data_IF_133860982669
#
_entry.id   IF_133860982669
#
_cell.length_a   1.000
_cell.length_b   1.000
_cell.length_c   1.000
_cell.angle_alpha   90.00
_cell.angle_beta   90.00
_cell.angle_gamma   90.00
#
_symmetry.space_group_name_H-M   'P 1'
#
loop_
_entity.id
_entity.type
_entity.pdbx_description
1 polymer ?
#
# COMPACT_ATOMS: atom_id res chain seq x y z
N UNK A 1 16.16 15.29 1.21
CA UNK A 1 16.55 13.75 1.60
C UNK A 1 16.43 13.08 -0.03
N UNK A 2 17.34 12.33 -0.37
CA UNK A 2 17.52 11.07 -1.56
C UNK A 2 16.27 10.63 -1.29
N UNK A 3 14.99 10.35 -2.65
CA UNK A 3 13.96 10.20 -2.64
C UNK A 3 14.32 8.41 -2.96
N UNK A 4 15.15 7.49 -3.07
CA UNK A 4 15.05 6.58 -2.86
C UNK A 4 14.88 5.58 -2.11
N UNK A 5 14.32 4.19 -2.44
CA UNK A 5 13.88 3.43 -1.70
C UNK A 5 15.07 2.75 -1.04
N UNK A 6 15.03 2.24 0.25
CA UNK A 6 16.66 1.91 0.94
C UNK A 6 16.41 0.68 0.24
N UNK A 7 16.20 -0.29 -0.25
CA UNK A 7 16.80 -1.33 -0.83
C UNK A 7 17.45 -0.93 -2.14
N UNK A 8 17.36 0.16 -2.67
CA UNK A 8 18.25 0.79 -4.10
C UNK A 8 19.04 1.49 -3.56
N UNK A 9 18.78 1.98 -2.50
CA UNK A 9 20.03 2.83 -2.07
C UNK A 9 21.50 1.65 -1.37
N UNK A 10 20.59 0.52 -0.93
CA UNK A 10 21.36 -0.48 -0.50
C UNK A 10 22.50 -1.12 -1.39
N UNK A 11 21.51 -1.96 -2.43
CA UNK A 11 22.29 -1.77 -3.68
C UNK A 11 23.26 -1.11 -4.25
N UNK A 12 22.42 0.36 -4.86
CA UNK A 12 23.93 1.67 -5.08
C UNK A 12 25.07 1.57 -4.33
N UNK A 13 25.25 1.46 -2.79
CA UNK A 13 26.30 1.49 -2.40
C UNK A 13 26.87 0.32 -2.71
N UNK A 14 26.44 -0.99 -2.62
CA UNK A 14 27.25 -2.13 -2.83
C UNK A 14 27.74 -1.94 -4.19
N UNK A 15 27.18 -1.37 -5.20
CA UNK A 15 28.15 -0.93 -6.61
C UNK A 15 29.36 -0.32 -6.37
N UNK A 16 29.66 -0.04 -5.40
CA UNK A 16 31.08 0.84 -5.13
C UNK A 16 31.32 2.20 -5.98
N UNK A 17 30.34 2.80 -6.66
CA UNK A 17 30.52 3.13 -7.59
C UNK A 17 31.59 4.34 -7.22
N UNK A 18 32.47 4.85 -8.36
CA UNK A 18 33.63 5.49 -8.62
C UNK A 18 33.28 7.53 -8.14
N UNK A 19 32.22 7.96 -8.09
CA UNK A 19 31.23 8.93 -7.74
C UNK A 19 30.86 8.98 -6.77
N UNK A 20 30.18 10.13 -5.75
CA UNK A 20 29.17 10.30 -4.77
C UNK A 20 28.45 10.38 -5.79
N UNK A 21 26.97 9.92 -5.48
CA UNK A 21 25.56 10.69 -6.17
C UNK A 21 25.28 11.14 -5.07
N UNK A 22 25.02 12.21 -4.90
CA UNK A 22 24.35 13.28 -3.48
C UNK A 22 23.31 13.78 -4.36
N UNK A 23 23.49 13.97 -5.15
CA UNK A 23 21.58 15.26 -6.08
C UNK A 23 21.37 13.59 -7.25
N UNK A 24 20.64 12.80 -7.27
CA UNK A 24 20.73 11.85 -8.21
C UNK A 24 20.12 12.60 -9.46
N UNK A 25 19.32 13.77 -9.32
CA UNK A 25 18.87 13.97 -10.88
C UNK A 25 19.95 14.70 -11.64
N UNK A 26 21.42 15.48 -11.03
CA UNK A 26 22.38 15.74 -11.43
C UNK A 26 23.52 14.70 -11.93
N UNK A 27 23.64 14.09 -10.98
CA UNK A 27 24.61 13.08 -10.99
C UNK A 27 24.61 11.86 -11.68
N UNK A 28 23.30 11.92 -12.30
CA UNK A 28 22.91 10.60 -13.20
C UNK A 28 22.28 10.90 -14.50
N UNK A 29 22.08 12.65 -14.47
CA UNK A 29 22.26 13.31 -15.87
C UNK A 29 23.04 13.25 -17.16
N UNK A 30 24.68 12.96 -16.37
CA UNK A 30 25.50 12.83 -17.34
C UNK A 30 25.48 11.52 -18.32
N UNK A 31 24.72 10.16 -17.40
CA UNK A 31 24.83 8.85 -17.83
C UNK A 31 26.32 8.12 -17.83
N UNK A 32 27.75 9.15 -17.13
CA UNK A 32 28.27 8.17 -16.80
C UNK A 32 28.13 7.62 -15.60
N UNK A 33 27.55 7.80 -14.60
CA UNK A 33 27.46 6.76 -12.90
C UNK A 33 26.37 5.66 -13.88
N UNK A 34 25.13 5.85 -14.73
CA UNK A 34 24.38 4.68 -15.58
C UNK A 34 25.26 3.76 -16.22
N UNK A 35 26.29 4.11 -16.83
CA UNK A 35 26.94 3.26 -17.23
C UNK A 35 28.37 2.65 -16.57
N UNK A 36 28.58 3.08 -15.45
CA UNK A 36 29.22 2.00 -14.18
C UNK A 36 28.08 0.96 -13.93
N UNK A 37 26.73 1.48 -13.14
CA UNK A 37 25.86 0.66 -12.88
C UNK A 37 25.66 -0.79 -13.68
N UNK A 38 25.58 -0.43 -14.90
CA UNK A 38 25.14 -1.05 -16.14
C UNK A 38 26.65 -2.08 -16.39
N UNK A 39 27.88 -1.54 -16.02
CA UNK A 39 29.26 -2.53 -16.80
C UNK A 39 29.75 -3.23 -15.28
N UNK A 40 29.03 -2.81 -14.68
CA UNK A 40 28.76 -3.96 -12.62
C UNK A 40 27.95 -5.01 -13.67
N UNK A 41 27.29 -5.16 -13.94
CA UNK A 41 26.38 -5.91 -14.28
C UNK A 41 26.49 -7.05 -15.70
N UNK A 42 27.21 -6.58 -16.92
CA UNK A 42 27.49 -6.33 -18.29
C UNK A 42 29.07 -6.29 -18.12
N UNK A 43 30.48 -6.98 -17.12
CA UNK A 43 31.58 -6.93 -17.59
C UNK A 43 31.77 -7.01 -19.36
N UNK A 44 32.39 -5.80 -19.50
CA UNK A 44 33.05 -5.92 -21.15
C UNK A 44 32.20 -5.64 -21.83
N UNK A 45 30.68 -5.52 -21.90
CA UNK A 45 29.98 -5.09 -22.77
C UNK A 45 30.16 -3.12 -22.81
N UNK A 46 30.72 -2.54 -22.30
CA UNK A 46 30.77 -1.06 -21.87
C UNK A 46 32.12 -0.49 -21.50
N UNK A 47 32.82 0.42 -22.60
CA UNK A 47 33.99 1.09 -22.36
C UNK A 47 33.63 1.89 -21.69
N UNK A 48 33.98 2.04 -20.12
CA UNK A 48 33.67 2.84 -19.15
C UNK A 48 34.75 4.26 -19.41
N UNK A 49 36.39 3.56 -19.63
CA UNK A 49 36.49 4.98 -20.13
C UNK A 49 37.02 5.50 -21.31
N UNK A 50 35.89 5.43 -22.18
CA UNK A 50 35.30 6.04 -23.31
C UNK A 50 33.83 7.09 -23.01
N UNK A 51 33.27 6.86 -21.59
CA UNK A 51 32.68 7.35 -21.09
C UNK A 51 33.57 9.23 -20.25
N UNK A 52 32.87 10.28 -20.68
CA UNK A 52 33.19 11.49 -20.11
C UNK A 52 32.41 12.25 -18.68
N UNK A 53 33.32 12.53 -17.38
CA UNK A 53 32.91 13.20 -16.81
C UNK A 53 32.23 14.36 -16.89
N UNK A 54 32.73 15.05 -17.54
CA UNK A 54 31.71 15.99 -17.96
C UNK A 54 30.83 17.11 -18.12
N UNK A 55 29.99 18.02 -17.60
CA UNK A 55 28.63 18.29 -17.59
C UNK A 55 28.28 18.94 -19.06
N UNK A 56 29.03 19.34 -19.86
CA UNK A 56 28.59 19.86 -21.34
C UNK A 56 27.42 19.24 -21.63
N UNK A 57 26.78 19.79 -22.27
CA UNK A 57 25.48 19.23 -23.52
C UNK A 57 25.98 18.96 -24.36
N UNK A 58 27.11 18.87 -25.07
CA UNK A 58 27.73 18.38 -25.78
C UNK A 58 28.07 16.73 -25.22
N UNK A 59 28.81 16.75 -24.63
CA UNK A 59 29.25 15.57 -23.29
C UNK A 59 28.15 14.39 -23.26
N UNK A 60 27.01 14.83 -22.42
CA UNK A 60 26.01 14.44 -21.98
C UNK A 60 25.41 13.61 -22.79
N UNK A 61 25.14 13.99 -23.84
CA UNK A 61 24.62 14.05 -25.27
C UNK A 61 25.00 12.88 -25.93
N UNK A 62 26.86 12.61 -26.18
CA UNK A 62 27.89 11.49 -26.70
C UNK A 62 27.62 10.45 -26.15
N UNK A 63 27.41 10.29 -24.46
CA UNK A 63 27.69 9.77 -23.32
C UNK A 63 25.98 8.87 -23.96
N UNK A 64 24.75 9.44 -23.71
CA UNK A 64 23.42 9.11 -24.05
C UNK A 64 23.52 8.16 -25.04
N UNK A 65 24.03 8.64 -26.27
CA UNK A 65 24.25 8.06 -27.45
C UNK A 65 25.06 6.35 -26.95
N UNK A 66 26.25 6.72 -26.61
CA UNK A 66 26.77 5.40 -26.12
C UNK A 66 26.33 4.23 -25.46
N UNK A 67 25.12 4.43 -24.60
CA UNK A 67 24.18 3.94 -23.48
C UNK A 67 23.36 3.66 -24.78
N UNK A 68 22.33 4.33 -25.34
CA UNK A 68 21.45 3.97 -26.54
C UNK A 68 22.11 2.71 -27.23
N UNK A 69 23.41 2.64 -27.85
CA UNK A 69 23.69 1.39 -28.71
C UNK A 69 24.21 0.17 -27.92
N UNK A 70 24.15 0.60 -26.67
CA UNK A 70 24.71 -0.69 -25.47
C UNK A 70 23.15 -1.32 -25.37
N UNK A 71 22.47 -0.49 -25.10
CA UNK A 71 21.05 -0.65 -24.90
C UNK A 71 20.11 -1.64 -26.46
N UNK A 72 20.08 -1.24 -27.13
CA UNK A 72 19.79 -1.76 -28.06
C UNK A 72 20.81 -3.26 -28.67
N UNK A 73 21.46 -3.65 -28.38
CA UNK A 73 22.66 -4.28 -28.33
C UNK A 73 22.33 -5.51 -27.59
N UNK A 74 21.87 -5.16 -26.53
CA UNK A 74 21.60 -6.44 -25.39
C UNK A 74 19.99 -6.34 -24.90
N UNK A 75 19.11 -5.93 -26.05
CA UNK A 75 17.64 -5.72 -25.96
C UNK A 75 17.09 -5.19 -24.50
N UNK A 76 17.76 -4.60 -24.15
CA UNK A 76 17.02 -3.45 -23.15
C UNK A 76 16.33 -2.43 -23.68
N UNK A 77 14.91 -2.40 -23.94
CA UNK A 77 14.22 -1.36 -24.07
C UNK A 77 13.95 0.17 -23.63
N UNK A 78 14.82 0.82 -23.52
CA UNK A 78 14.58 1.77 -22.27
C UNK A 78 13.93 2.92 -23.58
N UNK A 79 12.86 3.65 -23.21
CA UNK A 79 11.78 4.86 -23.92
C UNK A 79 12.98 5.94 -23.78
N UNK A 80 12.91 6.63 -25.15
CA UNK A 80 13.64 7.82 -25.46
C UNK A 80 13.51 8.73 -24.41
N UNK A 81 11.82 9.13 -24.15
CA UNK A 81 11.19 9.78 -23.19
C UNK A 81 12.10 9.78 -21.77
N UNK A 82 12.07 8.74 -21.21
CA UNK A 82 12.91 8.52 -20.12
C UNK A 82 14.18 8.97 -19.78
N UNK A 83 15.02 8.75 -21.18
CA UNK A 83 16.48 9.44 -21.32
C UNK A 83 16.45 11.34 -21.68
N UNK A 84 15.44 11.26 -22.40
CA UNK A 84 15.23 13.21 -22.36
C UNK A 84 14.84 13.45 -20.81
N UNK A 85 13.81 13.00 -20.25
CA UNK A 85 14.08 13.19 -18.81
C UNK A 85 14.34 13.63 -17.62
N UNK A 86 16.01 12.55 -17.79
CA UNK A 86 16.92 12.83 -17.17
C UNK A 86 18.04 13.61 -17.47
N UNK A 87 17.98 13.47 -18.84
CA UNK A 87 18.37 14.66 -19.22
C UNK A 87 18.75 16.72 -18.88
N UNK A 88 17.09 16.27 -19.00
CA UNK A 88 16.59 17.38 -18.81
C UNK A 88 16.35 17.81 -17.48
N UNK A 89 17.16 17.11 -16.46
CA UNK A 89 16.51 17.19 -14.81
C UNK A 89 14.96 17.31 -14.29
N UNK A 90 14.24 16.69 -15.25
CA UNK A 90 12.92 16.42 -14.52
C UNK A 90 12.80 15.95 -12.97
N UNK A 91 11.50 15.83 -12.34
CA UNK A 91 11.67 15.60 -11.24
C UNK A 91 11.16 14.46 -11.03
N UNK A 92 11.95 13.78 -10.35
CA UNK A 92 12.02 12.11 -10.14
C UNK A 92 12.53 10.52 -11.12
N UNK A 93 12.48 11.81 -12.63
CA UNK A 93 13.05 11.10 -13.71
C UNK A 93 13.83 9.80 -13.45
N UNK A 94 15.11 10.59 -12.95
CA UNK A 94 16.18 9.76 -12.68
C UNK A 94 16.05 9.08 -11.77
N UNK A 95 15.20 9.07 -10.33
CA UNK A 95 14.67 7.98 -9.19
C UNK A 95 14.22 6.95 -9.95
N UNK A 96 13.01 7.17 -10.65
CA UNK A 96 11.91 6.03 -10.98
C UNK A 96 13.06 5.16 -12.17
N UNK A 97 14.25 6.03 -13.39
CA UNK A 97 14.71 5.17 -13.86
C UNK A 97 16.00 3.81 -13.34
N UNK A 98 16.52 4.71 -11.96
CA UNK A 98 17.06 3.19 -11.05
C UNK A 98 16.66 3.03 -10.92
N UNK A 99 15.16 3.18 -10.30
CA UNK A 99 14.35 2.07 -9.46
C UNK A 99 13.65 0.76 -10.69
N UNK A 100 13.89 1.50 -11.83
CA UNK A 100 13.52 0.05 -12.99
C UNK A 100 14.56 -0.54 -13.02
N UNK A 101 15.64 0.30 -13.59
CA UNK A 101 16.98 -0.90 -13.64
C UNK A 101 17.52 -1.27 -12.20
N UNK A 102 16.85 -1.20 -11.49
CA UNK A 102 17.34 -2.22 -10.20
C UNK A 102 16.46 -3.63 -10.40
N UNK A 103 15.18 -2.75 -11.07
CA UNK A 103 13.83 -4.47 -11.18
C UNK A 103 14.22 -5.43 -12.40
N UNK A 104 15.13 -4.52 -12.98
CA UNK A 104 15.54 -5.13 -14.42
C UNK A 104 16.67 -6.22 -14.06
N UNK A 105 17.16 -5.63 -13.83
CA UNK A 105 18.74 -6.45 -13.50
C UNK A 105 18.23 -7.24 -12.28
N UNK A 106 17.63 -7.15 -10.87
CA UNK A 106 17.46 -7.96 -10.06
C UNK A 106 16.48 -8.85 -10.39
N UNK A 107 15.43 -8.60 -10.85
CA UNK A 107 14.31 -9.07 -10.96
C UNK A 107 13.61 -8.85 -9.67
N UNK A 108 13.92 -8.05 -8.47
CA UNK A 108 13.10 -7.89 -7.42
C UNK A 108 12.40 -6.95 -7.52
N UNK A 109 10.69 -7.04 -7.51
CA UNK A 109 10.21 -5.42 -7.38
C UNK A 109 10.35 -4.77 -5.83
N UNK A 110 10.46 -3.16 -6.24
CA UNK A 110 10.38 -2.44 -4.89
C UNK A 110 8.98 -1.83 -4.65
N UNK A 111 8.50 -2.44 -3.21
CA UNK A 111 7.22 -1.89 -2.97
C UNK A 111 7.55 0.09 -2.38
N UNK A 112 7.14 0.95 -3.96
CA UNK A 112 7.04 2.28 -3.23
C UNK A 112 5.66 2.44 -2.66
N UNK A 113 5.86 2.74 -1.66
CA UNK A 113 4.65 2.95 -1.15
C UNK A 113 3.88 4.24 -2.01
N UNK A 114 2.66 3.57 -2.35
CA UNK A 114 1.64 4.59 -3.04
C UNK A 114 1.90 5.95 -2.19
N UNK A 115 2.41 7.15 -3.25
CA UNK A 115 2.07 8.46 -2.40
C UNK A 115 0.46 8.62 -2.89
N UNK A 116 -0.34 8.76 -1.87
CA UNK A 116 -1.85 8.84 -2.41
C UNK A 116 -1.42 10.39 -2.12
N UNK A 117 -1.26 11.15 -3.39
CA UNK A 117 -1.46 12.43 -3.65
C UNK A 117 -2.51 13.37 -2.98
N UNK A 118 -3.01 12.73 -1.40
CA UNK A 118 -3.86 13.38 -0.64
C UNK A 118 -2.88 14.69 0.07
N UNK A 119 -3.28 15.56 0.27
CA UNK A 119 -2.93 16.69 1.30
C UNK A 119 -2.53 15.91 2.63
N UNK A 120 -1.90 15.64 3.03
CA UNK A 120 -1.97 14.82 4.48
C UNK A 120 -2.65 15.70 5.78
N UNK A 121 -3.95 16.00 5.17
CA UNK A 121 -4.58 16.67 6.33
C UNK A 121 -4.42 16.41 7.61
N UNK A 122 -3.32 17.00 8.98
CA UNK A 122 -3.51 16.85 10.06
C UNK A 122 -4.72 15.66 11.00
N UNK A 123 -4.82 15.53 11.54
CA UNK A 123 -5.68 14.37 12.64
C UNK A 123 -6.73 15.85 13.39
N UNK A 124 -5.86 16.96 13.81
CA UNK A 124 -6.23 17.97 14.35
C UNK A 124 -6.86 18.87 13.65
N UNK A 125 -7.06 18.79 12.40
CA UNK A 125 -7.58 19.63 11.16
C UNK A 125 -8.98 18.91 10.73
N UNK A 126 -8.78 17.74 11.09
CA UNK A 126 -10.72 17.33 10.65
C UNK A 126 -11.50 17.63 11.33
N UNK A 127 -12.45 18.43 10.82
CA UNK A 127 -13.40 19.04 11.56
C UNK A 127 -14.19 17.30 12.43
N UNK A 128 -14.71 17.75 13.53
CA UNK A 128 -14.77 16.83 14.27
C UNK A 128 -16.19 16.16 13.20
N UNK A 129 -16.56 15.10 14.10
CA UNK A 129 -17.87 14.07 12.69
C UNK A 129 -18.95 14.80 13.56
N UNK A 130 -18.84 15.39 14.61
CA UNK A 130 -20.27 16.19 15.17
C UNK A 130 -20.31 17.73 14.09
N UNK A 131 -19.53 18.06 13.72
CA UNK A 131 -19.01 19.34 12.68
C UNK A 131 -19.78 19.27 11.07
N UNK A 132 -19.17 17.99 10.70
CA UNK A 132 -19.52 17.19 9.43
C UNK A 132 -20.76 16.90 9.56
N UNK A 133 -21.48 16.48 10.69
CA UNK A 133 -22.83 16.01 10.84
C UNK A 133 -23.87 16.85 10.69
N UNK A 134 -23.73 18.06 11.44
CA UNK A 134 -24.35 19.34 11.63
C UNK A 134 -24.17 20.14 10.04
N UNK A 135 -22.79 20.44 9.42
CA UNK A 135 -23.31 20.99 8.15
C UNK A 135 -23.81 19.92 7.36
N UNK A 136 -23.72 18.80 7.19
CA UNK A 136 -24.25 17.87 6.22
C UNK A 136 -26.14 18.00 6.37
N UNK A 137 -26.13 18.31 7.74
CA UNK A 137 -27.62 18.45 8.32
C UNK A 137 -28.28 19.86 7.73
N UNK A 138 -27.83 20.51 7.61
CA UNK A 138 -28.14 21.88 6.53
C UNK A 138 -29.10 21.63 5.17
N UNK A 139 -29.04 20.51 4.65
CA UNK A 139 -29.73 20.40 3.52
C UNK A 139 -31.11 19.50 3.60
N UNK A 140 -31.44 19.95 5.17
CA UNK A 140 -32.51 19.89 5.98
C UNK A 140 -33.47 18.21 5.92
N UNK A 141 -34.21 18.38 4.50
CA UNK A 141 -35.75 17.54 4.50
C UNK A 141 -35.23 16.37 3.81
N UNK A 142 -34.24 15.80 3.42
CA UNK A 142 -34.20 14.12 3.22
C UNK A 142 -33.37 13.31 4.11
N UNK A 143 -32.57 14.27 5.13
CA UNK A 143 -31.40 14.17 6.65
C UNK A 143 -32.32 13.61 7.27
N UNK A 144 -33.24 14.56 7.32
CA UNK A 144 -34.28 13.90 8.35
C UNK A 144 -35.39 13.22 8.81
N UNK A 145 -35.61 12.97 7.04
CA UNK A 145 -36.25 11.54 6.62
C UNK A 145 -35.77 9.72 7.38
N UNK A 146 -34.49 10.13 6.81
CA UNK A 146 -33.67 8.71 6.71
C UNK A 146 -32.94 9.17 8.19
N UNK A 147 -33.12 9.55 8.80
CA UNK A 147 -32.66 9.99 10.68
C UNK A 147 -33.96 9.27 11.24
N UNK A 148 -35.13 9.78 10.92
CA UNK A 148 -36.46 9.22 11.69
C UNK A 148 -36.59 7.90 11.28
N UNK A 149 -36.50 7.62 9.76
CA UNK A 149 -37.17 6.29 9.71
C UNK A 149 -35.99 4.97 10.08
N UNK A 150 -34.42 5.61 10.36
CA UNK A 150 -33.59 4.67 11.16
C UNK A 150 -34.06 4.40 12.62
N UNK A 151 -34.35 5.55 12.88
CA UNK A 151 -34.66 5.69 14.61
C UNK A 151 -35.67 4.51 14.40
N UNK A 152 -36.74 4.26 13.81
CA UNK A 152 -38.00 4.06 13.93
C UNK A 152 -37.75 2.51 13.32
N UNK A 153 -36.83 2.12 12.88
CA UNK A 153 -36.35 0.48 11.93
C UNK A 153 -35.66 0.07 13.37
N UNK A 154 -34.96 0.91 14.17
CA UNK A 154 -33.67 0.46 15.52
C UNK A 154 -34.51 0.35 16.35
N UNK A 155 -36.18 1.02 16.61
CA UNK A 155 -36.92 0.53 17.93
C UNK A 155 -37.92 -0.69 17.57
N UNK A 156 -37.98 -1.00 16.25
CA UNK A 156 -38.74 -2.47 16.44
C UNK A 156 -37.44 -3.38 16.28
N UNK A 157 -36.38 -3.37 15.89
CA UNK A 157 -35.52 -4.67 15.97
C UNK A 157 -35.25 -4.57 17.50
N UNK A 158 -35.04 -3.88 18.37
CA UNK A 158 -35.22 -3.72 20.12
C UNK A 158 -36.11 -4.43 20.30
N UNK A 159 -37.80 -4.01 19.82
CA UNK A 159 -38.98 -5.00 20.20
C UNK A 159 -38.95 -6.18 20.09
N UNK A 160 -38.03 -6.60 19.05
CA UNK A 160 -38.08 -7.73 18.36
C UNK A 160 -37.28 -8.63 18.87
N UNK A 161 -36.15 -8.35 19.29
CA UNK A 161 -34.97 -8.89 19.81
C UNK A 161 -35.85 -9.66 21.44
N UNK A 162 -36.49 -8.10 22.43
CA UNK A 162 -37.00 -8.56 23.23
C UNK A 162 -38.02 -9.49 23.50
N UNK A 163 -38.98 -9.38 22.49
CA UNK A 163 -40.06 -10.22 21.92
C UNK A 163 -39.30 -12.05 22.08
N UNK A 164 -37.78 -11.93 21.40
CA UNK A 164 -36.90 -13.53 20.78
C UNK A 164 -36.56 -13.27 22.57
N UNK A 165 -36.28 -12.61 23.49
CA UNK A 165 -35.12 -12.96 24.54
C UNK A 165 -36.47 -13.72 25.50
N UNK A 166 -37.86 -12.70 25.48
CA UNK A 166 -38.90 -13.39 26.62
C UNK A 166 -39.69 -14.63 26.11
N UNK A 167 -39.31 -14.86 24.79
CA UNK A 167 -39.88 -16.75 24.02
C UNK A 167 -38.71 -17.72 24.81
N UNK A 168 -37.34 -17.30 24.23
CA UNK A 168 -36.21 -18.26 25.05
C UNK A 168 -36.36 -18.34 26.42
N UNK A 169 -36.68 -17.30 26.68
CA UNK A 169 -36.87 -17.50 28.45
C UNK A 169 -38.06 -18.28 28.91
N UNK A 170 -39.12 -18.18 28.34
CA UNK A 170 -40.12 -18.90 28.47
C UNK A 170 -40.06 -20.18 27.92
N UNK A 171 -39.29 -20.72 26.86
CA UNK A 171 -38.96 -21.91 26.73
C UNK A 171 -37.95 -22.52 27.37
N UNK A 172 -37.05 -22.29 27.76
CA UNK A 172 -36.26 -22.74 28.76
C UNK A 172 -36.54 -22.85 30.29
N UNK A 173 -37.72 -21.80 30.74
CA UNK A 173 -38.15 -22.16 31.52
C UNK A 173 -39.51 -23.37 31.90
N UNK A 174 -39.93 -24.31 30.81
CA UNK A 174 -40.71 -24.99 30.33
C UNK A 174 -39.90 -26.27 30.46
N UNK A 175 -38.93 -26.65 29.71
CA UNK A 175 -37.88 -27.46 29.63
C UNK A 175 -37.63 -27.76 30.74
N UNK A 176 -36.58 -26.60 32.08
CA UNK A 176 -36.34 -26.83 33.13
C UNK A 176 -37.32 -27.90 34.12
N UNK A 177 -38.57 -27.16 34.18
CA UNK A 177 -39.93 -28.25 34.61
C UNK A 177 -40.25 -29.84 33.88
N UNK A 178 -40.07 -29.96 32.78
CA UNK A 178 -40.09 -30.84 32.23
C UNK A 178 -38.84 -32.12 32.62
N UNK A 179 -38.04 -31.72 32.67
CA UNK A 179 -36.83 -32.33 33.54
C UNK A 179 -36.88 -32.78 34.44
N UNK A 180 -37.24 -31.33 35.71
CA UNK A 180 -37.87 -31.90 36.68
C UNK A 180 -38.65 -33.23 37.14
N UNK A 181 -39.27 -32.74 36.16
CA UNK A 181 -40.86 -34.13 36.65
C UNK A 181 -40.30 -35.50 35.94
N UNK A 182 -39.83 -35.57 35.09
CA UNK A 182 -38.61 -37.01 34.62
C UNK A 182 -37.98 -37.25 35.86
N UNK A 183 -36.49 -36.32 36.33
CA UNK A 183 -36.24 -36.97 37.30
C UNK A 183 -36.88 -37.51 38.54
N UNK A 184 -38.59 -36.65 39.01
CA UNK A 184 -39.30 -37.13 39.44
C UNK A 184 -39.74 -38.61 39.56
N UNK A 185 -39.89 -39.12 38.46
CA UNK A 185 -40.74 -40.27 37.62
C UNK A 185 -39.28 -41.48 37.90
N UNK A 186 -38.02 -41.49 37.87
CA UNK A 186 -37.21 -41.99 37.73
C UNK A 186 -36.70 -42.33 39.40
N UNK A 187 -36.42 -40.97 40.32
CA UNK A 187 -36.47 -41.89 41.37
C UNK A 187 -37.76 -42.72 41.95
N UNK A 188 -38.78 -42.54 41.60
CA UNK A 188 -40.09 -42.92 42.24
C UNK A 188 -39.66 -44.33 41.67
N UNK A 189 -39.64 -44.95 39.88
CA UNK A 189 -39.23 -46.31 39.76
C UNK A 189 -37.71 -46.96 40.48
N UNK A 190 -37.21 -46.28 40.87
CA UNK A 190 -35.85 -46.82 41.84
C UNK A 190 -36.37 -47.37 43.34
N UNK A 191 -37.49 -46.10 43.46
CA UNK A 191 -38.06 -46.38 45.26
C UNK A 191 -38.61 -47.88 44.88
N UNK A 192 -39.52 -48.20 44.08
CA UNK A 192 -40.18 -49.51 43.57
C UNK A 192 -39.43 -50.85 43.48
N UNK A 193 -38.11 -50.64 42.64
CA UNK A 193 -37.68 -51.03 42.82
C UNK A 193 -37.01 -52.37 44.22
N UNK A 194 -36.85 -51.26 45.04
CA UNK A 194 -36.50 -52.08 46.43
C UNK A 194 -37.23 -52.35 47.43
N UNK A 195 -38.65 -52.38 46.67
CA UNK A 195 -39.68 -53.21 47.80
C UNK A 195 -40.18 -54.11 47.47
N UNK A 196 -39.06 -54.98 46.40
CA UNK A 196 -39.13 -56.46 46.45
C UNK A 196 -38.04 -57.11 46.59
#
# INVERSE_FOLDING_TARGET
MIGFQREVLKWLLSLNLSYSFKNPKRDFANGYLIAEIFNYHYPGELLIPCFYTGDSKEIKTKNWDQLQKFFKKNNIQIPNEAVHAIKNHHLNAAIYFIENTYTLLTGKTTQRPVEVEGERIPHFSLLTTSSIIRNLSESTSKAELILTAHNDYLKLIRNETAKKDFKITSQKIKDLKKEKVEQVSVIKHILVKQSH
#
